data_IF_319229121853
#
_entry.id   IF_319229121853
#
_cell.length_a   1.000
_cell.length_b   1.000
_cell.length_c   1.000
_cell.angle_alpha   90.00
_cell.angle_beta   90.00
_cell.angle_gamma   90.00
#
_symmetry.space_group_name_H-M   'P 1'
#
loop_
_entity.id
_entity.type
_entity.pdbx_description
1 polymer ?
#
# COMPACT_ATOMS: atom_id res chain seq x y z
N UNK A 1 16.64 -34.42 41.46
CA UNK A 1 16.20 -33.55 40.88
C UNK A 1 15.26 -33.52 39.89
N UNK A 2 14.39 -33.67 39.89
CA UNK A 2 13.37 -34.20 39.11
C UNK A 2 13.00 -33.00 37.92
N UNK A 3 12.74 -32.85 36.86
CA UNK A 3 12.90 -32.01 35.88
C UNK A 3 10.86 -32.18 35.91
N UNK A 4 10.40 -30.77 36.48
CA UNK A 4 9.16 -30.51 36.60
C UNK A 4 9.05 -30.05 35.01
N UNK A 5 8.80 -31.15 34.18
CA UNK A 5 8.34 -30.83 32.74
C UNK A 5 7.19 -29.84 33.20
N UNK A 6 7.01 -28.22 32.24
CA UNK A 6 6.04 -27.28 32.89
C UNK A 6 4.47 -28.01 31.62
N UNK A 7 3.89 -29.10 31.78
CA UNK A 7 2.89 -29.59 30.93
C UNK A 7 2.05 -28.53 31.18
N UNK A 8 1.87 -27.73 30.49
CA UNK A 8 0.56 -26.16 29.92
C UNK A 8 -0.73 -27.33 29.98
N UNK A 9 -1.64 -26.85 30.79
CA UNK A 9 -3.10 -26.95 31.25
C UNK A 9 -4.05 -26.97 29.23
N UNK A 10 -4.88 -27.98 29.23
CA UNK A 10 -6.03 -27.54 27.84
C UNK A 10 -6.60 -26.34 27.98
N UNK A 11 -6.66 -25.90 29.32
CA UNK A 11 -7.31 -24.65 29.92
C UNK A 11 -6.79 -23.38 29.60
N UNK A 12 -5.09 -23.19 30.02
CA UNK A 12 -4.24 -22.35 29.65
C UNK A 12 -4.06 -22.23 28.54
N UNK A 13 -3.63 -23.48 28.04
CA UNK A 13 -3.15 -23.02 25.78
C UNK A 13 -4.82 -22.41 25.45
N UNK A 14 -5.78 -22.95 25.97
CA UNK A 14 -7.11 -22.35 25.13
C UNK A 14 -7.05 -21.13 25.31
N UNK A 15 -7.03 -20.61 26.87
CA UNK A 15 -6.92 -19.07 26.71
C UNK A 15 -5.85 -18.11 26.26
N UNK A 16 -4.82 -18.77 26.06
CA UNK A 16 -3.65 -18.23 25.18
C UNK A 16 -3.92 -17.99 23.97
N UNK A 17 -4.31 -18.90 22.88
CA UNK A 17 -4.87 -19.02 21.87
C UNK A 17 -5.90 -17.92 22.21
N UNK A 18 -6.99 -18.19 22.16
CA UNK A 18 -7.95 -16.77 22.71
C UNK A 18 -7.55 -15.42 22.89
N UNK A 19 -6.65 -15.12 24.20
CA UNK A 19 -5.80 -13.95 23.91
C UNK A 19 -5.01 -13.44 22.70
N UNK A 20 -4.52 -14.18 21.89
CA UNK A 20 -4.13 -14.28 20.36
C UNK A 20 -4.45 -13.79 19.58
N UNK A 21 -5.73 -14.59 19.57
CA UNK A 21 -6.99 -13.64 18.64
C UNK A 21 -7.61 -12.53 18.53
N UNK A 22 -7.70 -12.58 20.20
CA UNK A 22 -8.28 -11.21 20.65
C UNK A 22 -7.09 -9.83 19.77
N UNK A 23 -6.05 -9.80 20.38
CA UNK A 23 -4.90 -8.78 20.08
C UNK A 23 -4.62 -8.75 18.31
N UNK A 24 -4.78 -9.90 17.65
CA UNK A 24 -4.45 -9.82 16.79
C UNK A 24 -5.85 -8.83 15.74
N UNK A 25 -7.37 -9.34 16.60
CA UNK A 25 -8.14 -8.22 15.98
C UNK A 25 -8.19 -6.71 16.76
N UNK A 26 -7.48 -6.42 17.44
CA UNK A 26 -7.74 -5.21 18.17
C UNK A 26 -6.45 -4.57 17.05
N UNK A 27 -5.44 -5.34 16.97
CA UNK A 27 -3.80 -4.86 16.06
C UNK A 27 -4.65 -4.32 14.58
N UNK A 28 -5.83 -5.30 14.17
CA UNK A 28 -6.13 -4.74 13.09
C UNK A 28 -7.28 -3.72 12.54
N UNK A 29 -8.17 -3.33 14.12
CA UNK A 29 -8.63 -2.10 14.62
C UNK A 29 -7.93 -1.08 14.56
N UNK A 30 -6.67 -0.98 15.34
CA UNK A 30 -6.13 0.17 15.18
C UNK A 30 -5.44 0.52 13.73
N UNK A 31 -5.00 -0.28 12.74
CA UNK A 31 -4.44 -0.41 11.66
C UNK A 31 -5.73 0.30 10.88
N UNK A 32 -6.77 0.15 10.95
CA UNK A 32 -8.39 0.27 9.92
C UNK A 32 -8.12 2.23 10.57
N UNK A 33 -8.45 2.43 11.78
CA UNK A 33 -8.61 3.52 12.22
C UNK A 33 -7.68 4.56 12.01
N UNK A 34 -5.93 4.54 11.81
CA UNK A 34 -5.15 4.96 11.42
C UNK A 34 -4.67 5.44 10.41
N UNK A 35 -5.79 4.28 9.07
CA UNK A 35 -5.58 4.09 7.73
C UNK A 35 -6.79 5.51 7.38
N UNK A 36 -8.08 5.13 7.85
CA UNK A 36 -8.94 6.00 8.15
C UNK A 36 -8.95 7.73 8.62
N UNK A 37 -8.41 7.77 9.90
CA UNK A 37 -7.40 9.03 10.29
C UNK A 37 -6.43 9.75 9.40
N UNK A 38 -5.72 9.20 8.88
CA UNK A 38 -4.54 9.40 7.70
C UNK A 38 -5.31 9.85 5.96
N UNK A 39 -6.53 9.32 5.87
CA UNK A 39 -7.13 9.36 4.60
C UNK A 39 -8.36 11.03 5.19
N UNK A 40 -8.83 11.07 6.42
CA UNK A 40 -9.42 12.43 6.98
C UNK A 40 -8.63 13.67 6.70
N UNK A 41 -7.48 13.43 7.54
CA UNK A 41 -6.62 14.18 7.39
C UNK A 41 -6.11 14.92 5.67
N UNK A 42 -5.60 13.67 5.11
CA UNK A 42 -5.03 13.71 3.98
C UNK A 42 -6.33 14.45 2.36
N UNK A 43 -7.47 14.22 3.01
CA UNK A 43 -8.61 14.81 2.04
C UNK A 43 -9.39 16.35 2.83
N UNK A 44 -8.51 17.04 4.11
CA UNK A 44 -8.78 18.25 4.25
C UNK A 44 -7.39 19.42 3.40
N UNK A 45 -8.13 20.53 3.09
CA UNK A 45 -7.69 21.14 2.09
C UNK A 45 -6.29 21.72 2.82
N UNK A 46 -5.54 22.58 2.29
CA UNK A 46 -5.55 23.29 1.03
C UNK A 46 -5.15 22.14 -0.72
N UNK A 47 -4.21 21.55 0.19
CA UNK A 47 -3.70 20.09 -0.84
C UNK A 47 -4.37 19.23 -0.64
N UNK A 48 -5.78 18.81 -1.17
CA UNK A 48 -6.61 17.56 -0.80
C UNK A 48 -6.48 16.45 -1.44
N UNK A 49 -5.84 15.19 -0.51
CA UNK A 49 -5.76 14.21 -1.72
C UNK A 49 -6.95 12.93 -1.06
N UNK A 50 -7.49 12.35 -2.71
CA UNK A 50 -8.23 11.22 -2.53
C UNK A 50 -7.52 10.06 -2.57
N UNK A 51 -8.10 8.96 -1.71
CA UNK A 51 -7.71 7.60 -1.60
C UNK A 51 -8.54 6.65 -2.89
N UNK A 52 -7.71 6.19 -3.50
CA UNK A 52 -7.78 5.32 -4.71
C UNK A 52 -7.87 3.67 -4.15
N UNK A 53 -9.50 3.60 -4.36
CA UNK A 53 -10.43 2.65 -4.34
C UNK A 53 -9.63 1.68 -4.70
N UNK A 54 -9.26 0.06 -4.45
CA UNK A 54 -8.59 -1.34 -4.73
C UNK A 54 -7.34 -1.24 -4.26
N UNK A 55 -6.99 -0.17 -3.65
CA UNK A 55 -5.31 -0.22 -3.40
C UNK A 55 -5.16 -0.72 -1.66
N UNK A 56 -6.31 -0.46 -1.16
CA UNK A 56 -6.42 -1.07 0.08
C UNK A 56 -6.26 -2.45 0.27
N UNK A 57 -5.92 -3.37 0.56
CA UNK A 57 -6.51 -4.70 0.74
C UNK A 57 -6.98 -4.68 1.87
N UNK A 58 -8.24 -4.36 2.39
CA UNK A 58 -9.22 -4.27 3.16
C UNK A 58 -8.78 -5.71 3.97
N UNK A 59 -8.41 -6.21 4.76
CA UNK A 59 -8.40 -7.33 5.47
C UNK A 59 -9.72 -8.54 5.41
N UNK A 60 -9.86 -9.19 4.59
CA UNK A 60 -11.34 -9.15 3.58
C UNK A 60 -12.42 -9.88 4.84
N UNK A 61 -13.63 -9.53 4.64
CA UNK A 61 -14.72 -10.03 5.38
C UNK A 61 -14.68 -11.04 6.21
N UNK A 62 -14.19 -12.36 5.43
CA UNK A 62 -14.04 -13.05 6.08
C UNK A 62 -13.17 -13.16 7.70
N UNK A 63 -13.63 -13.17 8.45
CA UNK A 63 -13.31 -13.05 9.78
C UNK A 63 -12.20 -14.23 10.39
N UNK A 64 -12.24 -15.56 9.52
CA UNK A 64 -12.13 -16.61 9.47
C UNK A 64 -10.26 -16.61 8.74
N UNK A 65 -10.01 -15.66 7.68
CA UNK A 65 -8.89 -15.33 7.26
C UNK A 65 -7.60 -15.29 8.56
N UNK A 66 -7.43 -15.75 9.25
CA UNK A 66 -6.20 -16.02 10.20
C UNK A 66 -5.16 -15.78 9.64
N UNK A 67 -4.81 -14.79 8.77
CA UNK A 67 -3.52 -14.58 8.31
C UNK A 67 -2.87 -13.02 9.20
N UNK A 68 -1.64 -13.08 9.55
CA UNK A 68 -1.85 -11.81 10.56
C UNK A 68 -0.72 -10.98 8.73
N UNK A 69 -0.86 -10.30 8.42
CA UNK A 69 -0.25 -9.11 7.52
C UNK A 69 0.83 -8.60 7.92
N UNK A 70 2.19 -8.75 7.39
CA UNK A 70 2.98 -8.08 7.79
C UNK A 70 3.00 -6.41 7.16
N UNK A 71 2.20 -5.88 6.32
CA UNK A 71 1.89 -4.76 5.78
C UNK A 71 0.68 -4.17 4.86
N UNK A 72 0.43 -3.45 5.12
CA UNK A 72 -0.37 -2.48 4.35
C UNK A 72 -0.38 -1.29 3.47
N UNK A 73 -1.22 -1.48 2.20
CA UNK A 73 -0.73 -0.35 1.10
C UNK A 73 -2.07 0.25 0.82
N UNK A 74 -1.76 1.95 0.87
CA UNK A 74 -2.25 2.98 0.24
C UNK A 74 -2.17 3.81 -1.00
N UNK A 75 -3.09 3.92 -2.34
CA UNK A 75 -2.28 5.51 -2.67
C UNK A 75 -3.15 6.38 -2.97
N UNK A 76 -2.82 7.31 -2.66
CA UNK A 76 -3.21 8.84 -3.23
C UNK A 76 -3.41 9.39 -4.27
N UNK A 77 -4.33 9.94 -4.78
CA UNK A 77 -3.93 11.05 -5.58
C UNK A 77 -4.94 12.26 -5.55
N UNK A 78 -4.70 13.35 -6.19
CA UNK A 78 -5.28 15.17 -5.85
C UNK A 78 -7.02 14.56 -6.36
N UNK A 79 -7.37 15.28 -4.96
CA UNK A 79 -9.08 15.24 -5.41
C UNK A 79 -9.06 16.06 -6.50
N UNK A 80 -9.66 15.86 -7.67
CA UNK A 80 -10.42 16.04 -8.59
C UNK A 80 -11.94 16.01 -7.93
N UNK A 81 -12.89 17.32 -8.43
CA UNK A 81 -14.00 17.19 -7.68
C UNK A 81 -14.98 16.00 -8.52
N UNK A 82 -14.57 15.21 -8.89
CA UNK A 82 -15.63 14.22 -9.54
C UNK A 82 -15.22 13.11 -8.64
N UNK A 83 -16.61 12.82 -7.93
CA UNK A 83 -17.22 11.85 -6.93
C UNK A 83 -17.01 10.37 -8.14
N UNK A 84 -16.19 9.60 -7.96
CA UNK A 84 -16.18 8.30 -8.70
C UNK A 84 -17.28 6.88 -7.61
N UNK A 85 -18.29 7.43 -7.43
CA UNK A 85 -19.18 6.32 -6.78
C UNK A 85 -19.31 5.09 -7.89
N UNK A 86 -17.64 4.72 -7.40
CA UNK A 86 -17.52 3.22 -8.64
C UNK A 86 -17.91 2.15 -7.92
N UNK A 87 -18.99 1.73 -7.34
CA UNK A 87 -19.38 0.24 -7.08
C UNK A 87 -18.08 -0.59 -6.15
N UNK A 88 -18.71 -1.53 -5.20
CA UNK A 88 -18.01 -2.21 -4.20
C UNK A 88 -18.13 -3.46 -4.23
N UNK A 89 -17.73 -3.92 -5.50
CA UNK A 89 -17.90 -5.33 -5.80
C UNK A 89 -16.82 -5.79 -5.06
N UNK A 90 -16.49 -6.52 -4.54
CA UNK A 90 -15.79 -7.04 -3.03
C UNK A 90 -15.93 -8.65 -3.35
N UNK A 91 -15.01 -8.90 -4.14
CA UNK A 91 -14.41 -10.47 -4.51
C UNK A 91 -12.85 -10.89 -4.22
N UNK A 92 -11.94 -9.89 -3.62
CA UNK A 92 -10.36 -10.14 -4.05
C UNK A 92 -10.92 -11.62 -3.02
N UNK A 93 -10.02 -12.49 -4.07
CA UNK A 93 -9.01 -13.91 -3.45
C UNK A 93 -7.73 -13.62 -3.32
N UNK A 94 -6.85 -13.32 -2.03
CA UNK A 94 -6.04 -12.54 -2.19
C UNK A 94 -5.09 -14.01 -2.50
N UNK A 95 -4.40 -13.04 -3.58
CA UNK A 95 -3.02 -14.31 -4.00
C UNK A 95 -1.55 -14.12 -3.58
N UNK A 96 -1.50 -14.78 -2.70
CA UNK A 96 -0.53 -14.57 -1.13
C UNK A 96 0.26 -15.60 -1.84
N UNK A 97 1.15 -15.60 -2.87
CA UNK A 97 2.12 -16.06 -3.74
C UNK A 97 2.89 -14.78 -4.54
N UNK A 98 4.23 -14.78 -4.62
CA UNK A 98 5.48 -14.25 -5.90
C UNK A 98 4.89 -15.93 -6.83
N UNK A 99 4.02 -16.53 -6.88
CA UNK A 99 3.80 -17.78 -7.84
C UNK A 99 3.84 -16.58 -9.36
N UNK A 100 4.70 -17.29 -10.79
CA UNK A 100 4.02 -17.07 -11.69
C UNK A 100 2.38 -17.78 -11.43
N UNK A 101 1.48 -16.73 -11.88
CA UNK A 101 -0.10 -16.65 -12.17
C UNK A 101 0.04 -17.45 -12.96
N UNK A 102 -0.50 -19.06 -12.94
CA UNK A 102 -1.01 -19.65 -13.66
C UNK A 102 -2.50 -19.93 -13.94
N UNK A 103 -2.67 -20.19 -15.03
CA UNK A 103 -4.14 -19.05 -15.25
C UNK A 103 -5.28 -20.06 -14.68
N UNK A 104 -5.54 -20.12 -13.34
CA UNK A 104 -6.55 -20.44 -12.66
C UNK A 104 -7.81 -19.63 -13.91
N UNK A 105 -8.57 -20.32 -14.42
CA UNK A 105 -9.73 -19.73 -15.47
C UNK A 105 -11.10 -19.11 -14.22
N UNK A 106 -10.77 -18.05 -13.30
CA UNK A 106 -11.05 -17.18 -12.62
C UNK A 106 -12.03 -16.04 -13.90
N UNK A 107 -12.81 -16.31 -14.06
CA UNK A 107 -13.83 -15.02 -14.54
C UNK A 107 -13.13 -13.53 -14.38
N UNK A 108 -12.28 -12.62 -15.46
CA UNK A 108 -12.18 -11.45 -14.54
C UNK A 108 -13.10 -10.39 -14.10
N UNK A 109 -13.17 -10.51 -12.74
CA UNK A 109 -14.09 -9.26 -12.38
C UNK A 109 -14.06 -8.19 -12.80
N UNK A 110 -15.23 -7.54 -13.31
CA UNK A 110 -15.16 -6.36 -14.05
C UNK A 110 -15.51 -5.02 -13.59
N UNK A 111 -14.06 -4.96 -12.78
CA UNK A 111 -13.82 -3.52 -12.64
C UNK A 111 -13.09 -2.62 -14.03
N UNK A 112 -13.55 -1.39 -13.80
CA UNK A 112 -12.82 -0.23 -14.61
C UNK A 112 -12.01 -0.54 -14.60
N UNK A 113 -10.25 -0.45 -15.61
CA UNK A 113 -9.19 -0.32 -15.06
C UNK A 113 -8.67 1.57 -14.88
N UNK A 114 -7.84 1.32 -13.45
CA UNK A 114 -7.20 2.63 -13.42
C UNK A 114 -6.51 3.15 -14.54
N UNK A 115 -6.40 4.27 -14.63
CA UNK A 115 -5.88 5.31 -15.55
C UNK A 115 -4.65 6.21 -14.63
N UNK A 116 -3.27 6.18 -15.12
CA UNK A 116 -2.71 6.65 -14.44
C UNK A 116 -1.62 7.10 -15.43
N UNK A 117 -1.89 8.85 -15.26
CA UNK A 117 -1.00 9.80 -16.54
C UNK A 117 0.62 10.14 -16.26
N UNK A 118 1.25 10.12 -16.81
CA UNK A 118 2.78 10.05 -16.86
C UNK A 118 2.88 11.18 -16.19
N UNK A 119 2.15 12.09 -15.89
CA UNK A 119 2.74 12.88 -14.87
C UNK A 119 1.67 13.63 -13.75
N UNK A 120 0.60 12.30 -13.59
CA UNK A 120 0.14 12.08 -12.46
C UNK A 120 0.80 11.74 -11.27
N UNK A 121 0.90 13.09 -10.41
CA UNK A 121 1.35 12.76 -9.08
C UNK A 121 0.66 11.28 -8.34
N UNK A 122 1.46 10.88 -7.37
CA UNK A 122 0.43 9.82 -6.53
C UNK A 122 1.05 9.75 -5.35
N UNK A 123 0.79 9.77 -3.99
CA UNK A 123 1.14 9.36 -2.73
C UNK A 123 0.72 7.93 -2.75
N UNK A 124 1.79 7.35 -2.24
CA UNK A 124 1.80 5.78 -1.78
C UNK A 124 2.11 5.63 -0.45
N UNK A 125 1.56 5.34 0.33
CA UNK A 125 1.43 4.99 1.32
C UNK A 125 1.70 3.45 2.01
N UNK A 126 2.75 3.02 2.49
CA UNK A 126 3.00 1.64 2.99
C UNK A 126 3.54 1.64 4.74
N UNK A 127 2.27 0.89 5.16
CA UNK A 127 2.09 0.75 6.65
C UNK A 127 2.78 -0.90 7.00
N UNK A 128 4.10 -1.00 7.55
CA UNK A 128 4.66 -2.10 7.95
C UNK A 128 5.15 -2.52 9.31
N UNK A 129 4.37 -3.69 9.29
CA UNK A 129 4.05 -4.52 10.99
C UNK A 129 5.21 -5.14 11.38
N UNK A 130 6.09 -5.94 10.40
CA UNK A 130 6.82 -6.54 10.69
C UNK A 130 8.15 -6.38 8.92
N UNK A 131 9.31 -5.86 9.41
CA UNK A 131 10.33 -6.17 8.04
C UNK A 131 11.07 -7.30 8.22
N UNK A 132 10.68 -8.52 7.09
CA UNK A 132 11.86 -9.58 6.77
C UNK A 132 13.29 -9.19 6.85
N UNK A 133 13.35 -7.98 6.14
CA UNK A 133 14.70 -7.26 5.52
C UNK A 133 15.39 -6.38 6.99
N UNK A 134 14.33 -6.30 7.41
CA UNK A 134 15.27 -5.20 8.75
C UNK A 134 14.86 -6.04 10.22
N UNK A 135 15.69 -7.29 10.12
CA UNK A 135 15.33 -8.19 11.41
C UNK A 135 15.34 -7.27 12.86
N UNK A 136 16.20 -6.48 12.50
CA UNK A 136 16.25 -5.65 14.31
C UNK A 136 15.77 -4.48 14.18
N UNK A 137 15.07 -4.31 13.68
CA UNK A 137 14.04 -3.30 13.75
C UNK A 137 12.67 -3.86 14.00
N UNK A 138 12.46 -3.81 15.07
CA UNK A 138 11.55 -4.49 16.21
C UNK A 138 10.32 -3.43 15.82
N UNK A 139 10.86 -2.13 15.45
CA UNK A 139 9.67 -0.78 15.38
C UNK A 139 8.89 -0.89 14.09
N UNK A 140 7.12 -0.67 13.95
CA UNK A 140 6.35 -1.02 13.05
C UNK A 140 6.63 0.66 12.86
N UNK A 141 6.80 0.79 11.19
CA UNK A 141 6.68 1.91 10.16
C UNK A 141 5.44 2.43 9.42
N UNK A 142 5.34 3.79 9.32
CA UNK A 142 5.01 3.94 7.81
C UNK A 142 6.00 4.62 7.11
N UNK A 143 5.85 4.35 5.47
CA UNK A 143 6.55 4.61 4.96
C UNK A 143 5.77 5.11 3.66
N UNK A 144 6.56 6.44 3.20
CA UNK A 144 5.70 7.03 2.07
C UNK A 144 6.66 7.51 1.17
N UNK A 145 6.00 8.06 0.02
CA UNK A 145 6.75 8.88 -1.05
C UNK A 145 5.69 9.18 -1.97
N UNK A 146 5.69 10.20 -2.51
CA UNK A 146 5.32 11.00 -3.53
C UNK A 146 6.13 10.46 -4.85
N UNK A 147 5.60 9.85 -6.23
CA UNK A 147 6.03 9.56 -7.15
C UNK A 147 5.47 10.45 -8.28
N UNK A 148 6.07 10.52 -8.77
CA UNK A 148 5.90 11.70 -10.13
C UNK A 148 6.36 10.56 -11.46
N UNK A 149 6.69 11.13 -12.80
CA UNK A 149 7.25 10.44 -13.93
C UNK A 149 6.86 9.05 -14.17
N UNK A 150 5.83 8.78 -13.98
CA UNK A 150 5.12 7.29 -14.91
C UNK A 150 6.10 7.33 -15.57
N UNK A 151 6.31 5.80 -16.03
CA UNK A 151 7.45 5.35 -17.41
C UNK A 151 6.83 3.83 -16.85
N UNK A 152 6.83 3.01 -18.46
CA UNK A 152 6.89 1.64 -18.65
C UNK A 152 8.49 1.22 -18.73
N UNK A 153 8.88 0.47 -17.78
CA UNK A 153 10.57 -0.59 -17.63
C UNK A 153 11.22 0.83 -18.12
N UNK A 154 12.26 0.56 -19.07
CA UNK A 154 13.29 1.67 -19.23
C UNK A 154 12.96 2.69 -20.22
N UNK A 155 11.56 2.67 -20.55
CA UNK A 155 11.48 3.81 -21.65
C UNK A 155 11.46 4.70 -21.45
N UNK A 156 11.71 6.05 -22.50
CA UNK A 156 11.63 7.78 -22.42
C UNK A 156 10.69 8.11 -21.59
N UNK A 157 10.49 9.04 -20.44
CA UNK A 157 9.19 9.83 -20.04
C UNK A 157 8.80 10.69 -21.28
N UNK A 158 7.80 10.55 -21.30
CA UNK A 158 6.94 11.48 -22.33
C UNK A 158 4.86 11.25 -21.53
N UNK A 159 5.23 12.93 -21.08
CA UNK A 159 4.15 13.68 -20.53
C UNK A 159 3.10 13.18 -20.57
N UNK A 160 2.52 12.90 -22.25
CA UNK A 160 1.29 12.55 -22.57
C UNK A 160 0.85 10.99 -22.51
N UNK A 161 1.61 10.32 -22.07
CA UNK A 161 1.66 8.73 -21.98
C UNK A 161 0.10 8.64 -20.65
N UNK A 162 -0.54 7.50 -20.80
CA UNK A 162 -1.54 7.29 -20.05
C UNK A 162 -1.64 5.78 -19.75
N UNK A 163 -1.18 4.95 -19.03
CA UNK A 163 -1.14 3.95 -18.44
C UNK A 163 -2.52 3.33 -17.95
N UNK A 164 -2.73 2.35 -18.02
CA UNK A 164 -3.75 1.20 -18.08
C UNK A 164 -3.22 0.25 -17.03
N UNK A 165 -4.20 0.41 -15.88
CA UNK A 165 -3.55 -0.74 -14.62
C UNK A 165 -4.91 -1.63 -14.19
N UNK A 166 -5.29 -3.09 -13.70
CA UNK A 166 -5.99 -3.52 -12.87
C UNK A 166 -6.02 -2.93 -11.90
N UNK A 167 -7.20 -2.43 -11.68
CA UNK A 167 -7.37 -1.76 -9.81
C UNK A 167 -6.48 -3.23 -9.40
N UNK A 168 -6.99 -4.21 -8.98
CA UNK A 168 -6.12 -5.39 -8.25
C UNK A 168 -4.56 -5.20 -8.23
N UNK A 169 -3.86 -4.73 -9.41
CA UNK A 169 -2.40 -4.40 -9.48
C UNK A 169 -2.00 -3.04 -8.93
N UNK A 170 -3.05 -1.88 -8.57
CA UNK A 170 -2.15 -0.92 -7.92
C UNK A 170 -1.68 -1.27 -6.26
N UNK A 171 -2.28 -2.10 -5.85
CA UNK A 171 -1.65 -2.53 -4.89
C UNK A 171 -0.26 -2.90 -4.58
N UNK A 172 0.49 -3.26 -5.39
CA UNK A 172 1.74 -3.28 -5.78
C UNK A 172 2.36 -2.28 -5.92
N UNK A 173 2.15 -1.06 -6.57
CA UNK A 173 2.89 -0.17 -5.93
C UNK A 173 3.02 0.64 -4.55
N UNK A 174 2.38 0.71 -3.37
CA UNK A 174 2.83 0.56 -2.24
C UNK A 174 3.47 -0.59 -1.44
N UNK A 175 3.60 -1.72 -2.43
CA UNK A 175 4.19 -2.37 -1.85
C UNK A 175 6.32 -1.95 -1.99
N UNK A 176 6.37 -1.64 -3.35
CA UNK A 176 7.42 -1.45 -3.55
C UNK A 176 8.15 -0.34 -3.18
N UNK A 177 7.73 0.49 -2.12
CA UNK A 177 8.48 1.25 -1.48
C UNK A 177 9.39 0.29 -0.22
N UNK A 178 9.08 -1.31 -0.33
CA UNK A 178 9.34 -1.66 0.17
C UNK A 178 10.55 -2.54 0.05
N UNK A 179 12.19 -2.35 0.93
CA UNK A 179 13.23 -3.49 0.91
C UNK A 179 14.55 -3.11 -0.21
N UNK A 180 14.60 -1.60 -0.42
CA UNK A 180 15.62 -0.41 -0.49
C UNK A 180 15.66 1.09 -0.19
N UNK A 181 16.98 1.22 0.03
CA UNK A 181 17.51 2.86 -0.01
C UNK A 181 17.14 3.59 -1.00
N UNK A 182 15.78 4.23 -0.87
CA UNK A 182 15.06 4.65 -1.91
C UNK A 182 15.37 6.03 -1.76
N UNK A 183 16.36 6.54 -2.04
CA UNK A 183 17.47 8.59 -2.15
C UNK A 183 16.06 8.91 -3.09
N UNK A 184 15.94 10.61 -2.71
CA UNK A 184 15.57 11.60 -3.73
C UNK A 184 16.26 11.24 -5.57
N UNK A 185 15.52 11.39 -6.69
CA UNK A 185 16.15 10.80 -7.88
C UNK A 185 15.84 9.47 -8.19
N UNK A 186 16.04 8.33 -7.37
CA UNK A 186 15.40 6.86 -7.04
C UNK A 186 14.57 6.51 -8.17
N UNK A 187 14.94 5.91 -9.03
CA UNK A 187 14.02 4.99 -10.18
C UNK A 187 13.05 3.61 -9.32
N UNK A 188 12.08 4.31 -9.00
CA UNK A 188 11.51 2.80 -8.43
C UNK A 188 10.51 2.23 -9.78
N UNK A 189 10.78 0.70 -9.48
CA UNK A 189 10.30 -0.45 -10.21
C UNK A 189 9.42 -1.05 -9.42
N UNK A 190 7.57 -0.84 -9.63
CA UNK A 190 6.85 -1.64 -8.99
C UNK A 190 6.26 -2.93 -9.94
N UNK A 191 5.73 -3.88 -9.02
CA UNK A 191 5.12 -4.84 -9.61
C UNK A 191 3.71 -4.73 -10.46
N UNK A 192 3.47 -3.66 -10.51
CA UNK A 192 2.08 -3.29 -11.24
C UNK A 192 2.08 -3.28 -12.54
N UNK A 193 1.90 -4.11 -13.29
CA UNK A 193 1.74 -4.10 -14.76
C UNK A 193 0.93 -3.22 -15.51
N UNK A 194 1.45 -2.84 -16.71
CA UNK A 194 0.10 -1.76 -17.42
C UNK A 194 -0.57 -2.74 -18.70
N UNK A 195 -1.57 -2.86 -18.78
CA UNK A 195 -2.63 -3.46 -19.19
C UNK A 195 -1.83 -3.66 -20.99
N UNK A 196 -1.63 -4.93 -21.39
CA UNK A 196 -0.94 -5.02 -22.52
C UNK A 196 -2.51 -5.09 -23.80
N UNK A 197 -1.83 -4.25 -24.95
CA UNK A 197 -2.76 -4.49 -26.26
C UNK A 197 -2.93 -6.20 -26.55
N UNK A 198 -3.75 -6.43 -27.06
CA UNK A 198 -4.53 -7.65 -27.21
C UNK A 198 -3.36 -8.37 -28.40
N UNK A 199 -3.10 -9.54 -27.72
CA UNK A 199 -1.88 -10.36 -28.79
C UNK A 199 -0.33 -10.00 -28.24
N UNK A 200 0.20 -9.36 -27.08
CA UNK A 200 1.20 -9.08 -27.25
C UNK A 200 1.66 -10.13 -25.95
N UNK A 201 2.74 -10.67 -26.30
CA UNK A 201 3.27 -11.61 -25.20
C UNK A 201 3.67 -11.45 -23.71
N UNK A 202 3.25 -11.53 -22.68
CA UNK A 202 3.82 -10.99 -21.42
C UNK A 202 5.71 -11.42 -21.38
N UNK A 203 6.17 -9.79 -21.68
CA UNK A 203 7.31 -9.80 -21.58
C UNK A 203 7.86 -9.09 -20.46
N UNK A 204 8.76 -9.25 -19.42
CA UNK A 204 9.30 -7.82 -18.35
C UNK A 204 9.43 -6.80 -18.57
N UNK A 205 9.02 -6.40 -19.39
CA UNK A 205 9.20 -4.78 -19.98
C UNK A 205 8.11 -4.06 -19.47
N UNK A 206 6.49 -4.15 -19.20
CA UNK A 206 5.54 -4.02 -18.33
C UNK A 206 5.26 -3.08 -17.47
N UNK A 207 5.95 -3.04 -16.49
CA UNK A 207 5.69 -2.80 -15.05
C UNK A 207 5.94 -1.32 -14.95
N UNK A 208 4.93 -0.45 -14.58
CA UNK A 208 5.03 0.85 -13.77
C UNK A 208 6.06 1.33 -12.93
N UNK A 209 7.15 2.10 -13.57
CA UNK A 209 8.56 2.67 -12.76
C UNK A 209 7.93 4.22 -12.45
N UNK A 210 8.47 4.87 -11.12
CA UNK A 210 7.97 6.57 -11.44
C UNK A 210 9.72 6.53 -10.63
N UNK A 211 9.89 8.27 -10.56
CA UNK A 211 11.24 8.85 -10.28
C UNK A 211 10.24 9.10 -8.88
N UNK A 212 11.42 8.87 -7.84
CA UNK A 212 11.14 9.53 -6.73
C UNK A 212 11.50 10.88 -6.33
N UNK A 213 10.96 12.39 -6.47
CA UNK A 213 11.53 13.22 -6.17
C UNK A 213 12.45 13.31 -4.75
N UNK A 214 11.58 13.34 -3.73
CA UNK A 214 12.23 13.40 -2.17
C UNK A 214 12.71 12.04 -1.47
N UNK A 215 12.69 11.14 -2.33
CA UNK A 215 13.01 9.83 -2.22
C UNK A 215 11.32 8.98 -0.89
N UNK A 216 11.69 7.71 -0.38
CA UNK A 216 10.96 7.28 0.58
C UNK A 216 11.06 7.88 2.01
N UNK A 217 10.57 8.32 2.82
CA UNK A 217 10.11 8.82 3.94
C UNK A 217 9.61 7.49 5.04
N UNK A 218 9.99 7.38 6.31
CA UNK A 218 9.54 6.62 7.05
C UNK A 218 8.96 7.22 8.83
N UNK A 219 7.76 6.72 9.23
CA UNK A 219 7.87 7.37 10.38
C UNK A 219 7.11 6.20 11.48
N UNK A 220 7.80 6.24 12.53
CA UNK A 220 7.58 4.92 13.65
C UNK A 220 6.18 5.07 13.77
N UNK A 221 5.49 4.08 14.19
CA UNK A 221 4.21 3.67 14.51
C UNK A 221 3.83 4.21 15.77
N UNK A 222 5.03 4.09 16.80
CA UNK A 222 5.00 4.38 18.16
C UNK A 222 4.63 5.73 18.39
N UNK A 223 5.10 6.52 17.49
CA UNK A 223 5.04 7.85 17.76
C UNK A 223 3.66 8.40 17.14
N UNK A 224 2.61 7.45 17.23
CA UNK A 224 1.66 7.80 15.89
C UNK A 224 0.47 7.26 17.29
N UNK A 225 0.64 7.47 18.93
CA UNK A 225 -0.15 7.53 19.74
C UNK A 225 -1.38 8.69 20.12
N UNK A 226 -1.26 9.59 19.49
CA UNK A 226 -1.81 10.86 19.71
C UNK A 226 -2.40 11.55 18.59
N UNK A 227 -3.78 12.16 18.79
CA UNK A 227 -4.09 12.41 17.68
C UNK A 227 -3.65 13.67 16.55
N UNK A 228 -2.78 14.32 17.23
CA UNK A 228 -1.68 15.80 16.57
C UNK A 228 -0.31 14.92 16.41
N UNK A 229 -0.02 14.09 16.61
CA UNK A 229 1.37 13.39 16.01
C UNK A 229 0.80 12.65 14.45
N UNK A 230 -0.68 12.50 14.57
CA UNK A 230 -1.27 12.01 13.00
C UNK A 230 -1.48 12.93 12.49
N UNK A 231 -1.94 14.32 13.03
CA UNK A 231 -2.16 15.25 12.12
C UNK A 231 -0.64 15.89 11.44
N UNK A 232 0.70 15.91 12.16
CA UNK A 232 2.02 16.22 11.93
C UNK A 232 2.43 15.60 10.82
N UNK A 233 1.54 14.33 11.00
CA UNK A 233 2.43 12.80 9.69
C UNK A 233 1.85 13.48 8.41
N UNK A 234 0.33 13.70 8.73
CA UNK A 234 -0.64 13.70 7.43
C UNK A 234 -0.41 15.60 6.74
N UNK A 235 0.53 16.76 7.59
CA UNK A 235 0.83 17.90 6.95
C UNK A 235 2.24 17.62 6.62
N UNK A 236 2.87 16.79 7.40
CA UNK A 236 4.59 16.28 6.35
C UNK A 236 4.14 15.52 5.18
N UNK A 237 3.23 14.63 5.14
CA UNK A 237 2.89 14.01 3.32
C UNK A 237 2.19 14.79 2.62
N UNK A 238 1.30 16.00 3.09
CA UNK A 238 1.07 17.25 1.93
C UNK A 238 2.11 18.06 1.97
N UNK A 239 2.95 18.83 2.57
CA UNK A 239 4.08 19.46 2.35
C UNK A 239 5.30 18.48 1.13
N UNK A 240 5.43 17.16 1.40
CA UNK A 240 6.40 16.19 0.34
C UNK A 240 5.49 16.61 -0.84
N UNK A 241 4.31 16.38 -0.81
CA UNK A 241 3.23 16.80 -1.89
C UNK A 241 3.36 18.14 -2.67
N UNK A 242 3.27 19.13 -2.06
CA UNK A 242 3.15 20.17 -2.43
C UNK A 242 4.63 20.92 -2.71
N UNK A 243 5.72 20.18 -2.49
CA UNK A 243 7.17 20.60 -2.59
C UNK A 243 7.72 19.91 -3.77
N UNK A 244 7.17 18.64 -4.12
CA UNK A 244 7.80 18.11 -5.11
C UNK A 244 6.98 18.39 -6.36
N UNK A 245 5.75 19.00 -6.53
CA UNK A 245 5.25 19.51 -7.37
C UNK A 245 5.08 20.84 -7.72
N UNK A 246 5.86 21.86 -6.96
CA UNK A 246 6.54 23.38 -7.06
C UNK A 246 7.76 23.10 -7.81
N UNK A 247 8.69 21.85 -7.29
CA UNK A 247 10.05 21.73 -8.00
C UNK A 247 10.38 22.07 -10.12
N UNK A 248 9.25 22.10 -10.09
CA UNK A 248 8.96 21.84 -12.24
C UNK A 248 8.47 23.12 -12.72
N UNK A 249 8.01 24.41 -12.19
CA UNK A 249 7.49 25.37 -12.63
C UNK A 249 8.67 26.34 -12.62
#
# INVERSE_FOLDING_TARGET
MLDMSNTITREEFASAVASTIASTHHLYREVDRLITGLRDRLAEEPNSLAFLAGVFGKAGRDQTRRIIRNEYGALFSPAIGEDDEGDEDEDEIEDEGDEPEEELDHKPLKGIPAQIGANQPLLAVRIVMYDPQMRDSFEPQVQYAVMNHWTVANKSWDAKEVFIVRKSLLKRIPRALGGSNLTRGSKLTTKATVKSNVGAKRTDGRQLCCVLPAGVETFPLYNLDTPEALEHLGAKMKLMWSSDLQTEN
#
